data_IF_856918738939
#
_entry.id   IF_856918738939
#
_cell.length_a   1.000
_cell.length_b   1.000
_cell.length_c   1.000
_cell.angle_alpha   90.00
_cell.angle_beta   90.00
_cell.angle_gamma   90.00
#
_symmetry.space_group_name_H-M   'P 1'
#
loop_
_entity.id
_entity.type
_entity.pdbx_description
1 polymer ?
#
# COMPACT_ATOMS: atom_id res chain seq x y z
N UNK A 1 -15.47 19.02 13.47
CA UNK A 1 -15.84 17.95 14.22
C UNK A 1 -15.75 16.44 13.75
N UNK A 2 -15.89 15.95 12.66
CA UNK A 2 -16.34 14.56 12.35
C UNK A 2 -14.64 14.34 12.14
N UNK A 3 -13.95 15.51 11.09
CA UNK A 3 -12.33 15.06 11.48
C UNK A 3 -11.81 14.22 13.11
N UNK A 4 -12.13 14.95 13.85
CA UNK A 4 -11.45 14.00 15.39
C UNK A 4 -12.01 12.99 15.83
N UNK A 5 -13.43 12.65 15.66
CA UNK A 5 -14.40 11.88 15.70
C UNK A 5 -13.92 10.68 14.55
N UNK A 6 -13.56 10.86 13.21
CA UNK A 6 -12.75 9.91 12.08
C UNK A 6 -11.49 9.39 12.97
N UNK A 7 -10.55 10.26 13.69
CA UNK A 7 -9.37 10.00 14.14
C UNK A 7 -9.71 9.12 15.19
N UNK A 8 -10.70 9.36 16.46
CA UNK A 8 -10.48 8.77 17.82
C UNK A 8 -11.15 7.27 17.35
N UNK A 9 -11.87 7.39 16.48
CA UNK A 9 -12.75 5.96 16.04
C UNK A 9 -11.71 5.01 15.03
N UNK A 10 -10.83 5.15 14.37
CA UNK A 10 -9.28 4.69 13.45
C UNK A 10 -8.70 3.63 14.64
N UNK A 11 -8.14 4.67 15.82
CA UNK A 11 -7.44 4.35 17.25
C UNK A 11 -8.18 2.99 17.12
N UNK A 12 -9.93 2.86 17.62
CA UNK A 12 -10.33 1.40 18.19
C UNK A 12 -10.29 0.15 17.79
N UNK A 13 -10.05 -0.92 18.55
CA UNK A 13 -9.88 -2.20 17.92
C UNK A 13 -11.68 -2.68 17.70
N UNK A 14 -12.03 -2.12 17.42
CA UNK A 14 -13.24 -2.38 16.05
C UNK A 14 -12.99 -2.60 14.37
N UNK A 15 -13.17 -3.08 13.71
CA UNK A 15 -13.98 -3.47 12.11
C UNK A 15 -14.37 -1.95 11.87
N UNK A 16 -13.67 -0.98 11.28
CA UNK A 16 -14.14 0.12 10.61
C UNK A 16 -13.05 0.36 9.62
N UNK A 17 -13.84 1.12 8.25
CA UNK A 17 -13.20 1.85 7.25
C UNK A 17 -12.81 3.28 7.35
N UNK A 18 -12.08 3.51 7.01
CA UNK A 18 -12.00 4.95 7.02
C UNK A 18 -12.07 5.61 5.25
N UNK A 19 -12.56 4.65 4.04
CA UNK A 19 -12.89 5.42 3.05
C UNK A 19 -13.86 6.60 3.04
N UNK A 20 -15.41 6.12 3.46
CA UNK A 20 -16.76 7.08 3.58
C UNK A 20 -16.31 8.51 4.66
N UNK A 21 -15.54 8.12 5.89
CA UNK A 21 -15.22 9.30 6.79
C UNK A 21 -14.32 10.28 6.15
N UNK A 22 -13.32 9.90 5.27
CA UNK A 22 -12.26 10.47 4.20
C UNK A 22 -13.14 11.44 3.22
N UNK A 23 -14.39 11.25 2.70
CA UNK A 23 -14.75 11.43 1.31
C UNK A 23 -15.88 12.64 1.91
N UNK A 24 -16.20 12.01 2.89
CA UNK A 24 -17.33 13.60 4.01
C UNK A 24 -16.30 14.62 4.40
N UNK A 25 -15.80 14.32 4.72
CA UNK A 25 -14.76 15.74 5.25
C UNK A 25 -14.17 16.21 3.98
N UNK A 26 -13.41 15.72 3.06
CA UNK A 26 -13.43 16.09 2.05
C UNK A 26 -14.66 16.88 1.14
N UNK A 27 -15.75 16.42 0.91
CA UNK A 27 -17.00 16.92 0.20
C UNK A 27 -17.13 18.30 1.20
N UNK A 28 -17.14 18.43 2.55
CA UNK A 28 -17.26 19.35 3.42
C UNK A 28 -16.30 20.48 3.33
N UNK A 29 -15.00 20.29 3.11
CA UNK A 29 -13.81 21.05 2.46
C UNK A 29 -14.24 21.84 1.11
N UNK A 30 -14.43 20.90 0.27
CA UNK A 30 -14.69 20.98 -0.90
C UNK A 30 -15.82 21.62 -1.37
N UNK A 31 -16.88 21.37 -0.73
CA UNK A 31 -18.23 22.58 -0.58
C UNK A 31 -17.99 23.95 0.08
N UNK A 32 -16.97 23.45 1.52
CA UNK A 32 -16.97 25.45 1.44
C UNK A 32 -16.19 25.80 0.20
N UNK A 33 -14.96 25.48 -0.11
CA UNK A 33 -14.95 26.22 -1.43
C UNK A 33 -15.52 26.63 -2.33
N UNK A 34 -16.38 25.76 -2.72
CA UNK A 34 -17.38 25.87 -3.71
C UNK A 34 -18.18 27.37 -3.03
N UNK A 35 -18.66 27.02 -2.36
CA UNK A 35 -19.64 28.18 -1.48
C UNK A 35 -18.68 29.61 -1.59
N UNK A 36 -17.62 29.47 -1.23
CA UNK A 36 -17.08 30.44 -1.06
C UNK A 36 -16.68 31.11 -2.99
N UNK A 37 -16.62 30.44 -3.80
CA UNK A 37 -16.29 30.99 -5.25
C UNK A 37 -17.62 31.57 -5.54
N UNK A 38 -18.56 31.26 -5.42
CA UNK A 38 -20.26 31.47 -5.68
C UNK A 38 -20.42 33.14 -4.88
N UNK A 39 -20.10 33.01 -3.18
CA UNK A 39 -19.78 34.52 -3.06
C UNK A 39 -18.87 35.29 -3.39
N UNK A 40 -18.07 34.99 -4.28
CA UNK A 40 -17.44 35.92 -5.15
C UNK A 40 -17.89 35.90 -6.68
N UNK A 41 -18.99 35.77 -6.92
CA UNK A 41 -19.78 35.80 -8.61
C UNK A 41 -19.17 35.40 -9.28
N UNK A 42 -18.35 33.78 -8.85
CA UNK A 42 -18.04 32.87 -9.47
C UNK A 42 -19.49 31.81 -10.30
N UNK A 43 -19.81 31.80 -11.57
CA UNK A 43 -20.92 30.83 -11.75
C UNK A 43 -20.12 29.01 -11.82
N UNK A 44 -20.22 28.50 -10.73
CA UNK A 44 -19.71 27.59 -10.38
C UNK A 44 -20.77 27.02 -9.72
N UNK A 45 -20.45 25.33 -10.02
CA UNK A 45 -21.39 24.46 -9.27
C UNK A 45 -21.00 23.79 -7.76
N UNK A 46 -21.07 24.19 -6.49
CA UNK A 46 -20.45 24.02 -5.30
C UNK A 46 -20.68 22.36 -5.07
N UNK A 47 -21.48 21.68 -6.02
CA UNK A 47 -21.93 19.87 -5.47
C UNK A 47 -20.45 19.08 -6.37
N UNK A 48 -20.23 20.01 -7.92
CA UNK A 48 -18.77 19.69 -8.07
C UNK A 48 -17.78 19.94 -7.51
N UNK A 49 -17.41 20.97 -6.58
CA UNK A 49 -16.39 21.59 -6.03
C UNK A 49 -16.07 20.47 -4.52
N UNK A 50 -17.23 20.05 -4.37
CA UNK A 50 -17.44 19.03 -2.80
C UNK A 50 -17.04 17.74 -3.44
N UNK A 51 -16.98 17.15 -4.60
CA UNK A 51 -16.27 16.05 -5.14
C UNK A 51 -15.12 15.51 -5.52
N UNK A 52 -14.53 17.20 -6.07
CA UNK A 52 -13.06 17.15 -5.90
C UNK A 52 -12.57 17.11 -4.62
N UNK A 53 -13.03 17.94 -4.01
CA UNK A 53 -12.16 17.68 -2.53
C UNK A 53 -12.55 16.65 -1.53
N UNK A 54 -13.64 15.74 -2.04
CA UNK A 54 -13.74 14.46 -1.44
C UNK A 54 -12.89 13.63 -2.06
N UNK A 55 -12.77 13.17 -3.36
CA UNK A 55 -11.86 12.88 -4.22
C UNK A 55 -9.99 13.49 -3.84
N UNK A 56 -9.65 14.50 -3.82
CA UNK A 56 -8.02 15.22 -2.94
C UNK A 56 -8.12 14.68 -1.46
N UNK A 57 -8.88 14.71 -0.72
CA UNK A 57 -8.70 14.34 0.33
C UNK A 57 -8.36 12.63 1.09
N UNK A 58 -9.53 11.92 0.25
CA UNK A 58 -8.75 10.53 0.00
C UNK A 58 -8.29 10.37 -0.63
N UNK A 59 -7.69 10.72 -2.15
CA UNK A 59 -6.38 10.55 -2.92
C UNK A 59 -4.94 11.17 -1.74
N UNK A 60 -5.31 11.93 -0.89
CA UNK A 60 -3.74 12.29 0.11
C UNK A 60 -3.60 11.72 1.09
N UNK A 61 -4.83 10.79 2.17
CA UNK A 61 -4.61 9.75 2.95
C UNK A 61 -4.13 8.35 2.40
N UNK A 62 -4.94 7.49 1.10
CA UNK A 62 -4.80 6.69 1.00
C UNK A 62 -4.09 6.71 0.43
N UNK A 63 -3.10 7.84 -0.98
CA UNK A 63 -2.14 7.80 -1.94
C UNK A 63 -2.41 6.79 -2.61
N UNK A 64 -3.98 6.39 -3.13
CA UNK A 64 -4.19 5.90 -4.81
C UNK A 64 -4.99 6.55 -5.57
N UNK A 65 -3.93 6.24 -6.66
CA UNK A 65 -4.50 7.63 -7.66
C UNK A 65 -5.26 7.31 -8.70
N UNK A 66 -5.13 6.14 -9.75
CA UNK A 66 -5.92 5.36 -10.49
C UNK A 66 -7.38 4.98 -10.15
N UNK A 67 -7.37 3.68 -9.18
CA UNK A 67 -8.17 3.32 -8.69
C UNK A 67 -9.27 3.95 -8.13
N UNK A 68 -8.98 4.99 -7.39
CA UNK A 68 -10.11 5.81 -6.88
C UNK A 68 -10.47 6.84 -7.49
N UNK A 69 -9.46 7.47 -8.39
CA UNK A 69 -10.23 8.27 -10.10
C UNK A 69 -11.24 7.35 -10.69
N UNK A 70 -11.14 6.39 -10.74
CA UNK A 70 -12.10 5.64 -11.76
C UNK A 70 -13.70 5.31 -10.65
N UNK A 71 -13.02 5.17 -9.56
CA UNK A 71 -14.67 5.43 -8.31
C UNK A 71 -15.23 6.03 -8.72
N UNK A 72 -14.86 7.20 -8.01
CA UNK A 72 -15.33 8.17 -8.03
C UNK A 72 -16.31 8.81 -9.31
N UNK A 73 -15.61 8.82 -10.57
CA UNK A 73 -16.09 8.75 -11.70
C UNK A 73 -17.10 8.02 -12.30
N UNK A 74 -17.19 6.88 -11.97
CA UNK A 74 -18.06 6.01 -12.30
C UNK A 74 -19.01 5.65 -11.32
N UNK A 75 -19.36 6.57 -10.05
CA UNK A 75 -20.51 6.75 -9.20
C UNK A 75 -21.19 7.99 -9.23
N UNK A 76 -19.77 8.83 -9.77
CA UNK A 76 -20.81 10.67 -10.38
C UNK A 76 -21.57 10.55 -11.84
N UNK A 77 -20.92 9.41 -12.56
CA UNK A 77 -21.44 8.99 -13.80
C UNK A 77 -20.74 10.42 -14.49
N UNK A 78 -20.29 10.90 -14.69
CA UNK A 78 -19.34 12.49 -14.95
C UNK A 78 -18.35 12.19 -15.64
N UNK A 79 -17.76 12.19 -17.04
CA UNK A 79 -16.69 11.49 -17.53
C UNK A 79 -16.06 12.77 -17.33
N UNK A 80 -16.32 13.80 -17.77
CA UNK A 80 -15.86 15.69 -17.51
C UNK A 80 -14.96 16.18 -16.63
N UNK A 81 -15.53 15.34 -15.79
CA UNK A 81 -14.82 15.71 -14.16
C UNK A 81 -13.46 14.74 -13.93
N UNK A 82 -13.26 13.47 -14.82
CA UNK A 82 -12.07 12.71 -14.95
C UNK A 82 -10.82 13.77 -14.63
N UNK A 83 -10.29 14.26 -15.46
CA UNK A 83 -9.63 15.08 -15.86
C UNK A 83 -8.96 16.06 -14.41
N UNK A 84 -9.69 16.98 -13.67
CA UNK A 84 -9.97 17.94 -12.60
C UNK A 84 -9.50 16.64 -11.27
N UNK A 85 -10.34 15.39 -11.49
CA UNK A 85 -10.06 15.01 -10.58
C UNK A 85 -8.92 14.48 -10.45
N UNK A 86 -8.73 13.75 -11.63
CA UNK A 86 -6.99 13.45 -12.08
C UNK A 86 -5.92 13.98 -11.38
N UNK A 87 -6.09 15.52 -11.58
CA UNK A 87 -4.69 16.43 -11.16
C UNK A 87 -5.22 16.68 -10.05
N UNK A 88 -6.10 17.23 -9.30
CA UNK A 88 -6.09 17.07 -8.08
C UNK A 88 -6.12 15.91 -7.00
N UNK A 89 -6.16 14.74 -7.33
CA UNK A 89 -5.50 13.89 -6.48
C UNK A 89 -4.30 13.16 -6.86
N UNK A 90 -3.39 13.84 -7.91
CA UNK A 90 -1.92 13.62 -8.09
C UNK A 90 -1.46 15.13 -6.98
N UNK A 91 -2.22 15.87 -7.13
CA UNK A 91 -1.44 16.97 -6.22
C UNK A 91 -1.32 16.98 -4.57
N UNK A 92 -2.50 16.13 -4.66
CA UNK A 92 -2.47 15.99 -3.09
C UNK A 92 -1.57 15.03 -2.80
N UNK A 93 -1.28 13.99 -3.95
CA UNK A 93 -0.83 12.63 -3.01
C UNK A 93 0.77 13.10 -3.98
N UNK A 94 1.19 14.12 -4.00
CA UNK A 94 2.45 14.44 -4.18
C UNK A 94 2.89 15.41 -2.98
N UNK A 95 1.75 16.63 -2.60
CA UNK A 95 1.93 17.63 -1.34
C UNK A 95 2.23 16.22 -0.21
N UNK A 96 1.37 15.02 -0.13
CA UNK A 96 0.79 14.36 0.84
C UNK A 96 2.58 13.19 0.78
N UNK A 97 2.97 13.35 -0.09
CA UNK A 97 4.30 12.00 -0.42
C UNK A 97 5.31 12.80 0.43
N UNK A 98 5.28 14.31 0.31
CA UNK A 98 6.40 15.11 0.82
C UNK A 98 6.69 15.13 2.55
N UNK A 99 5.45 15.36 2.86
CA UNK A 99 5.39 15.29 4.68
C UNK A 99 4.55 13.54 5.42
N UNK A 100 4.27 12.68 4.99
CA UNK A 100 4.20 11.28 5.23
C UNK A 100 3.78 10.41 4.21
N UNK A 101 3.73 9.34 4.98
CA UNK A 101 3.64 7.59 4.51
C UNK A 101 2.37 7.78 3.68
N UNK A 102 1.55 7.11 3.42
CA UNK A 102 0.49 6.57 3.40
C UNK A 102 -0.44 6.18 4.11
N UNK A 103 -1.15 6.10 5.00
CA UNK A 103 -2.17 5.50 6.18
C UNK A 103 -1.91 4.35 6.46
N UNK A 104 -2.27 3.19 5.18
CA UNK A 104 -2.34 1.94 5.35
C UNK A 104 -0.80 1.01 4.97
N UNK A 105 0.48 1.97 4.42
CA UNK A 105 1.84 1.57 4.63
C UNK A 105 2.17 1.86 6.12
N UNK A 106 1.50 2.66 6.78
CA UNK A 106 1.92 2.96 8.00
C UNK A 106 1.33 1.94 9.01
N UNK A 107 -0.26 1.78 8.87
CA UNK A 107 -1.17 0.76 9.88
C UNK A 107 -0.08 -1.01 9.23
N UNK A 108 0.39 -1.38 8.20
CA UNK A 108 1.12 -2.16 7.74
C UNK A 108 2.56 -1.97 8.45
N UNK A 109 3.27 -1.14 8.89
CA UNK A 109 4.20 -0.88 9.44
C UNK A 109 4.27 -1.38 10.86
N UNK A 110 3.52 -0.94 11.24
CA UNK A 110 2.91 -1.11 12.94
C UNK A 110 2.37 -2.54 12.98
N UNK A 111 1.77 -3.24 12.07
CA UNK A 111 1.41 -4.85 12.13
C UNK A 111 2.64 -5.37 12.57
N UNK A 112 3.80 -4.74 11.91
CA UNK A 112 5.30 -5.87 12.13
C UNK A 112 5.18 -6.86 10.83
N UNK A 113 4.08 -6.57 9.93
CA UNK A 113 4.40 -7.75 8.64
C UNK A 113 5.08 -6.90 7.93
N UNK A 114 6.24 -7.62 7.84
CA UNK A 114 7.66 -7.64 6.05
C UNK A 114 6.63 -7.06 5.21
N UNK A 115 6.09 -6.45 4.54
CA UNK A 115 5.86 -6.37 3.36
C UNK A 115 7.08 -5.75 2.42
N UNK A 116 7.02 -6.49 1.18
CA UNK A 116 8.39 -6.48 0.35
C UNK A 116 7.69 -5.59 -0.62
N UNK A 117 8.31 -4.05 -0.66
CA UNK A 117 8.11 -3.35 -1.88
C UNK A 117 8.12 -3.44 -2.92
N UNK A 118 7.59 -3.49 -3.89
CA UNK A 118 8.67 -3.91 -5.62
C UNK A 118 9.12 -2.34 -6.06
N UNK A 119 8.37 -1.05 -5.73
CA UNK A 119 9.11 -0.12 -6.05
C UNK A 119 10.65 0.80 -5.32
N UNK A 120 10.61 0.29 -4.56
CA UNK A 120 11.92 0.85 -3.80
C UNK A 120 12.89 0.11 -2.84
N UNK A 121 13.26 -0.50 -4.00
CA UNK A 121 14.60 -1.14 -3.22
C UNK A 121 15.73 0.15 -3.37
N UNK A 122 16.14 -0.09 -2.00
CA UNK A 122 17.21 0.77 -1.61
C UNK A 122 18.04 0.67 -2.14
N UNK A 123 19.00 2.24 -2.70
CA UNK A 123 20.06 1.88 -3.49
C UNK A 123 21.37 1.69 -2.90
N UNK A 124 21.32 1.03 -1.51
CA UNK A 124 22.15 -0.06 -1.35
C UNK A 124 22.05 -1.43 -1.52
N UNK A 125 20.92 -1.95 -1.82
CA UNK A 125 20.60 -3.61 -2.43
C UNK A 125 21.18 -3.67 -3.80
N UNK A 126 21.51 -1.94 -4.60
CA UNK A 126 22.41 -2.56 -5.97
C UNK A 126 23.64 -3.02 -5.69
N UNK A 127 24.48 -2.90 -4.61
CA UNK A 127 25.63 -3.08 -4.57
C UNK A 127 25.66 -4.38 -3.32
N UNK A 128 24.67 -5.06 -3.08
CA UNK A 128 24.59 -6.06 -2.97
C UNK A 128 24.37 -7.46 -3.40
N UNK A 129 25.44 -8.46 -3.05
CA UNK A 129 25.45 -9.94 -3.69
C UNK A 129 24.53 -10.72 -2.79
N UNK A 130 23.65 -11.57 -3.73
CA UNK A 130 22.78 -12.30 -2.88
C UNK A 130 23.68 -13.22 -2.20
N UNK A 131 24.93 -13.08 -2.19
CA UNK A 131 26.05 -14.15 -0.64
C UNK A 131 25.90 -13.38 0.49
N UNK A 132 25.31 -12.10 0.54
CA UNK A 132 25.43 -11.69 1.70
C UNK A 132 24.04 -11.38 2.39
N UNK A 133 22.87 -11.79 1.54
CA UNK A 133 21.59 -11.67 2.11
C UNK A 133 21.32 -13.39 1.96
N UNK A 134 21.64 -14.16 1.40
CA UNK A 134 21.64 -15.66 1.57
C UNK A 134 21.48 -16.12 3.19
N UNK A 135 20.58 -17.27 3.59
CA UNK A 135 21.34 -18.38 4.68
C UNK A 135 22.51 -19.18 3.74
N UNK A 136 23.67 -19.29 4.36
CA UNK A 136 24.67 -20.04 4.00
C UNK A 136 24.55 -21.35 4.32
N UNK A 137 24.17 -21.41 5.39
CA UNK A 137 23.79 -23.27 6.46
C UNK A 137 22.70 -23.36 6.64
N UNK A 138 22.39 -24.12 5.08
CA UNK A 138 21.28 -24.80 4.78
C UNK A 138 21.03 -26.40 5.02
N UNK A 139 19.81 -26.68 5.64
CA UNK A 139 19.26 -27.93 5.46
C UNK A 139 19.13 -28.64 4.40
N UNK A 140 20.08 -29.93 4.15
CA UNK A 140 19.56 -30.40 2.55
C UNK A 140 18.72 -31.53 2.88
N UNK A 141 18.25 -32.12 1.63
CA UNK A 141 18.01 -33.48 1.58
C UNK A 141 18.54 -34.51 0.64
N UNK A 142 18.62 -35.32 0.76
CA UNK A 142 19.05 -36.39 -0.42
C UNK A 142 18.33 -36.84 -1.43
N UNK A 143 18.11 -37.70 -2.68
CA UNK A 143 17.10 -37.94 -3.48
C UNK A 143 16.53 -39.15 -2.59
N UNK A 144 17.08 -39.92 -1.98
CA UNK A 144 16.66 -40.85 -1.34
C UNK A 144 17.27 -40.93 0.05
N UNK A 145 16.40 -40.54 1.12
CA UNK A 145 17.09 -40.37 2.12
C UNK A 145 15.66 -41.30 3.56
N UNK A 146 15.99 -41.32 4.90
CA UNK A 146 15.15 -42.29 5.35
C UNK A 146 13.91 -41.39 5.98
N UNK A 147 12.86 -42.11 5.91
CA UNK A 147 11.43 -41.16 7.07
C UNK A 147 11.97 -41.30 8.00
N UNK A 148 12.75 -41.80 8.75
CA UNK A 148 12.84 -41.30 10.24
C UNK A 148 13.50 -39.68 10.22
N UNK A 149 15.06 -39.62 9.65
CA UNK A 149 15.51 -38.53 9.71
C UNK A 149 14.52 -37.54 8.94
N UNK A 150 13.71 -37.04 7.89
CA UNK A 150 12.93 -36.26 7.75
C UNK A 150 12.26 -36.39 8.39
N UNK A 151 11.12 -37.06 9.06
CA UNK A 151 10.36 -36.57 10.41
C UNK A 151 10.85 -35.81 11.45
N UNK A 152 12.20 -36.13 11.64
CA UNK A 152 13.06 -35.72 12.99
C UNK A 152 13.37 -34.22 12.39
N UNK A 153 13.50 -33.77 10.90
CA UNK A 153 13.92 -32.52 10.69
C UNK A 153 13.05 -31.58 10.71
N UNK A 154 11.31 -32.48 10.28
CA UNK A 154 10.15 -31.45 10.52
C UNK A 154 9.87 -31.41 12.03
N UNK A 155 9.99 -31.98 12.65
CA UNK A 155 9.68 -31.82 13.52
C UNK A 155 10.58 -30.52 14.81
N UNK A 156 12.27 -30.41 14.37
CA UNK A 156 13.29 -30.33 14.76
C UNK A 156 13.12 -28.33 14.13
N UNK A 157 13.01 -28.64 13.07
CA UNK A 157 13.01 -27.15 12.26
C UNK A 157 11.86 -26.50 11.79
N UNK A 158 11.51 -24.96 11.69
CA UNK A 158 10.85 -24.50 11.52
C UNK A 158 10.82 -24.19 10.21
N UNK A 159 11.19 -24.78 9.01
CA UNK A 159 11.50 -24.50 7.95
C UNK A 159 10.44 -25.17 7.10
N UNK A 160 9.97 -24.36 6.59
CA UNK A 160 8.46 -24.99 5.15
C UNK A 160 8.85 -25.39 3.95
N UNK A 161 10.45 -25.25 4.04
CA UNK A 161 11.21 -25.77 2.44
C UNK A 161 12.61 -26.24 2.69
N UNK A 162 12.63 -27.23 1.92
CA UNK A 162 14.08 -28.10 1.64
C UNK A 162 14.59 -28.68 0.10
N UNK A 163 16.01 -27.81 0.09
CA UNK A 163 16.19 -28.32 -0.74
C UNK A 163 16.81 -29.47 -1.07
N UNK A 164 16.21 -30.62 -1.98
CA UNK A 164 17.02 -31.82 -2.65
C UNK A 164 17.84 -31.72 -3.26
N UNK A 165 18.97 -32.63 -2.54
CA UNK A 165 20.29 -32.49 -3.65
C UNK A 165 21.22 -34.30 -3.86
N UNK A 166 21.25 -34.37 -4.63
CA UNK A 166 22.15 -35.75 -5.42
C UNK A 166 23.46 -35.39 -5.37
N UNK A 167 24.54 -36.56 -4.53
CA UNK A 167 25.25 -36.34 -4.45
C UNK A 167 26.38 -36.91 -5.57
N UNK A 168 25.74 -37.24 -6.93
CA UNK A 168 26.58 -37.42 -7.74
C UNK A 168 27.00 -35.94 -8.16
N UNK A 169 26.05 -35.10 -8.09
CA UNK A 169 26.34 -33.77 -8.85
C UNK A 169 27.12 -32.55 -8.49
N UNK A 170 27.73 -32.99 -7.04
CA UNK A 170 28.26 -31.71 -6.71
C UNK A 170 29.62 -31.42 -7.01
N UNK A 171 30.32 -32.38 -7.43
CA UNK A 171 31.25 -31.94 -8.05
C UNK A 171 32.27 -31.49 -9.12
N UNK A 172 30.48 -31.32 -10.20
CA UNK A 172 30.57 -30.65 -11.52
C UNK A 172 30.30 -29.61 -11.87
N UNK A 173 28.91 -28.83 -10.69
CA UNK A 173 28.33 -27.80 -10.98
C UNK A 173 28.47 -26.63 -10.40
N UNK A 174 29.81 -26.91 -9.48
CA UNK A 174 30.35 -25.20 -8.41
C UNK A 174 31.77 -25.02 -9.47
N UNK A 175 32.13 -25.06 -10.43
CA UNK A 175 33.00 -24.84 -11.76
C UNK A 175 32.56 -23.91 -13.23
N UNK A 176 31.61 -23.65 -13.27
CA UNK A 176 31.10 -22.91 -14.44
C UNK A 176 29.92 -21.96 -13.96
#
# INVERSE_FOLDING_TARGET
VYYITSIVTYGLMIPSGLFVPCMIIGAALGRLVGELLVSLNLAVDPGRYALIGAAGLLGGVTRMTISLTVIIVEVTEDIHLLLPIMFTILAAKLVGDCFTKSLYEIHVHLSGVHLLESDQLPQALQLTSARDIMTSKVIVLHEVESTQRVERLLERTNHHGFPVVDESNISQRFFL
#
